data_IF_506429948863
#
_entry.id   IF_506429948863
#
_cell.length_a   1.000
_cell.length_b   1.000
_cell.length_c   1.000
_cell.angle_alpha   90.00
_cell.angle_beta   90.00
_cell.angle_gamma   90.00
#
_symmetry.space_group_name_H-M   'P 1'
#
loop_
_entity.id
_entity.type
_entity.pdbx_description
1 polymer ?
#
# COMPACT_ATOMS: atom_id res chain seq x y z
N UNK A 1 -16.92 -33.43 15.25
CA UNK A 1 -15.78 -32.94 14.56
C UNK A 1 -15.95 -31.47 14.61
N UNK A 2 -17.00 -30.74 13.65
CA UNK A 2 -17.34 -29.59 13.97
C UNK A 2 -15.82 -28.48 13.06
N UNK A 3 -15.63 -29.14 12.14
CA UNK A 3 -15.17 -28.71 10.99
C UNK A 3 -15.93 -28.38 9.61
N UNK A 4 -15.68 -27.84 9.11
CA UNK A 4 -16.37 -27.29 7.64
C UNK A 4 -15.17 -27.17 6.84
N UNK A 5 -15.22 -27.29 5.42
CA UNK A 5 -14.87 -27.68 4.55
C UNK A 5 -15.47 -26.81 3.30
N UNK A 6 -14.70 -25.46 3.05
CA UNK A 6 -15.29 -24.55 1.96
C UNK A 6 -14.48 -25.11 0.54
N UNK A 7 -15.06 -24.68 -0.33
CA UNK A 7 -14.30 -24.15 -1.30
C UNK A 7 -14.89 -22.31 -1.37
N UNK A 8 -14.08 -21.81 -1.98
CA UNK A 8 -14.58 -20.10 -2.25
C UNK A 8 -13.71 -19.65 -3.06
N UNK A 9 -14.09 -18.77 -4.05
CA UNK A 9 -14.14 -17.91 -5.08
C UNK A 9 -14.14 -16.50 -4.98
N UNK A 10 -13.81 -16.00 -3.75
CA UNK A 10 -13.75 -14.37 -3.57
C UNK A 10 -13.33 -13.55 -4.68
N UNK A 11 -14.34 -12.45 -5.22
CA UNK A 11 -14.14 -11.85 -6.33
C UNK A 11 -14.48 -10.34 -5.43
N UNK A 12 -13.29 -9.03 -6.17
CA UNK A 12 -13.50 -7.61 -6.36
C UNK A 12 -13.22 -7.42 -7.08
N UNK A 13 -14.03 -6.62 -7.69
CA UNK A 13 -14.39 -5.90 -8.96
C UNK A 13 -14.02 -4.62 -8.93
N UNK A 14 -13.63 -3.70 -9.77
CA UNK A 14 -13.72 -1.78 -9.79
C UNK A 14 -14.00 -2.21 -11.32
N UNK A 15 -15.15 -1.37 -11.71
CA UNK A 15 -15.09 -0.74 -12.88
C UNK A 15 -14.68 0.80 -13.57
N UNK A 16 -14.57 1.08 -14.72
CA UNK A 16 -14.05 2.19 -14.99
C UNK A 16 -14.65 1.89 -16.68
N UNK A 17 -15.16 3.39 -17.00
CA UNK A 17 -15.75 3.40 -18.35
C UNK A 17 -14.20 4.28 -19.37
N UNK A 18 -14.29 3.67 -20.03
CA UNK A 18 -12.79 3.95 -20.87
C UNK A 18 -13.45 4.32 -22.00
N UNK A 19 -13.30 5.32 -22.61
CA UNK A 19 -14.16 6.43 -23.87
C UNK A 19 -12.84 6.18 -25.25
N UNK A 20 -13.48 5.70 -25.53
CA UNK A 20 -12.36 5.12 -27.15
C UNK A 20 -13.12 5.91 -28.46
N UNK A 21 -12.47 6.69 -28.92
CA UNK A 21 -12.89 8.03 -30.21
C UNK A 21 -12.70 9.47 -29.98
N UNK A 22 -12.64 9.84 -30.96
CA UNK A 22 -12.63 11.15 -31.16
C UNK A 22 -14.35 11.82 -31.36
N UNK A 23 -14.65 12.74 -30.61
CA UNK A 23 -15.98 13.29 -31.28
C UNK A 23 -17.06 13.20 -31.13
N UNK A 24 -17.95 13.37 -32.23
CA UNK A 24 -19.80 13.00 -31.75
C UNK A 24 -19.89 11.12 -32.16
N UNK A 25 -18.93 10.31 -31.93
CA UNK A 25 -18.66 9.10 -32.56
C UNK A 25 -18.03 8.20 -31.32
N UNK A 26 -17.75 8.67 -30.19
CA UNK A 26 -16.79 8.32 -29.01
C UNK A 26 -18.01 7.25 -28.43
N UNK A 27 -17.41 6.20 -28.35
CA UNK A 27 -17.99 5.15 -27.72
C UNK A 27 -17.24 4.51 -26.41
N UNK A 28 -18.22 4.40 -25.27
CA UNK A 28 -17.63 4.14 -23.97
C UNK A 28 -17.51 2.59 -23.98
N UNK A 29 -16.50 2.32 -23.49
CA UNK A 29 -16.46 0.76 -23.13
C UNK A 29 -16.41 0.54 -21.84
N UNK A 30 -16.58 -0.29 -21.37
CA UNK A 30 -16.31 -0.85 -20.14
C UNK A 30 -15.58 -1.63 -20.09
N UNK A 31 -14.34 -0.91 -18.99
CA UNK A 31 -13.09 -2.18 -18.49
C UNK A 31 -13.33 -2.13 -16.77
N UNK A 32 -12.97 -3.80 -16.50
CA UNK A 32 -13.56 -4.14 -15.93
C UNK A 32 -11.93 -4.49 -14.98
N UNK A 33 -11.27 -4.36 -13.82
CA UNK A 33 -10.18 -4.78 -13.02
C UNK A 33 -10.73 -5.53 -11.88
N UNK A 34 -10.25 -6.86 -12.08
CA UNK A 34 -11.18 -7.64 -10.96
C UNK A 34 -9.54 -8.56 -10.27
N UNK A 35 -10.06 -8.75 -9.09
CA UNK A 35 -9.04 -9.39 -7.85
C UNK A 35 -10.12 -10.91 -7.88
N UNK A 36 -9.47 -11.59 -7.60
CA UNK A 36 -9.81 -13.28 -7.65
C UNK A 36 -8.71 -14.13 -7.12
N UNK A 37 -9.12 -14.76 -6.11
CA UNK A 37 -8.90 -15.68 -5.29
C UNK A 37 -9.54 -17.31 -5.29
N UNK A 38 -8.87 -18.64 -4.99
CA UNK A 38 -9.81 -19.64 -5.56
C UNK A 38 -8.76 -20.36 -4.34
N UNK A 39 -9.40 -20.78 -2.94
CA UNK A 39 -9.06 -21.54 -2.24
C UNK A 39 -9.99 -22.54 -1.73
N UNK A 40 -9.39 -23.80 -1.10
CA UNK A 40 -10.25 -25.02 -0.15
C UNK A 40 -9.68 -24.88 1.29
N UNK A 41 -10.67 -24.68 1.98
CA UNK A 41 -10.30 -24.13 3.38
C UNK A 41 -10.67 -25.30 4.16
N UNK A 42 -10.12 -26.02 5.51
CA UNK A 42 -10.35 -26.45 6.49
C UNK A 42 -10.80 -25.99 7.80
N UNK A 43 -12.36 -25.18 8.52
CA UNK A 43 -11.89 -24.22 9.45
C UNK A 43 -12.96 -24.81 10.67
N UNK A 44 -12.70 -24.42 11.52
CA UNK A 44 -13.61 -25.04 12.65
C UNK A 44 -14.81 -23.81 12.66
N UNK A 45 -15.73 -24.69 13.23
CA UNK A 45 -17.34 -23.74 13.04
C UNK A 45 -16.98 -22.46 14.51
N UNK A 46 -17.47 -21.50 14.07
CA UNK A 46 -17.21 -19.86 14.90
C UNK A 46 -15.85 -19.53 14.73
N UNK A 47 -14.52 -19.54 14.37
CA UNK A 47 -13.20 -19.57 13.83
C UNK A 47 -13.23 -18.48 12.56
N UNK A 48 -12.58 -17.47 13.23
CA UNK A 48 -12.15 -16.71 12.13
C UNK A 48 -11.20 -17.16 11.46
N UNK A 49 -10.81 -17.14 10.21
CA UNK A 49 -9.38 -17.38 9.20
C UNK A 49 -9.35 -16.02 8.55
N UNK A 50 -7.98 -15.86 7.97
CA UNK A 50 -7.49 -14.92 7.27
C UNK A 50 -7.10 -15.91 5.43
N UNK A 51 -7.96 -15.76 4.49
CA UNK A 51 -8.00 -16.28 3.77
C UNK A 51 -6.68 -16.05 2.78
N UNK A 52 -6.38 -14.56 2.69
CA UNK A 52 -5.18 -13.91 2.01
C UNK A 52 -5.00 -12.69 2.60
N UNK A 53 -4.06 -11.64 1.66
CA UNK A 53 -3.85 -9.86 1.43
C UNK A 53 -3.47 -9.90 0.03
N UNK A 54 -3.90 -9.20 -0.85
CA UNK A 54 -3.66 -8.40 -1.51
C UNK A 54 -3.47 -7.06 -1.31
N UNK A 55 -2.08 -6.59 -1.86
CA UNK A 55 -1.74 -5.31 -1.93
C UNK A 55 -1.66 -5.16 -3.39
N UNK A 56 -2.39 -3.65 -3.92
CA UNK A 56 -2.49 -2.92 -4.97
C UNK A 56 -1.86 -2.08 -5.18
N UNK A 57 -0.81 -1.61 -5.58
CA UNK A 57 -0.01 -0.55 -5.67
C UNK A 57 -0.45 0.42 -7.19
N UNK A 58 -1.08 1.39 -7.47
CA UNK A 58 -1.26 2.40 -8.41
C UNK A 58 -0.42 3.58 -8.34
N UNK A 59 0.56 3.44 -8.77
CA UNK A 59 1.37 4.46 -9.19
C UNK A 59 1.13 5.31 -10.81
N UNK A 60 0.50 6.71 -10.10
CA UNK A 60 0.41 7.53 -11.14
C UNK A 60 1.52 8.64 -11.23
N UNK A 61 1.95 8.80 -11.95
CA UNK A 61 2.98 9.71 -12.68
C UNK A 61 2.58 10.60 -13.71
N UNK A 62 2.40 11.95 -12.71
CA UNK A 62 2.06 12.58 -13.80
C UNK A 62 3.25 14.38 -14.03
N UNK A 63 3.60 14.02 -15.30
CA UNK A 63 4.62 15.07 -15.79
C UNK A 63 4.28 16.32 -16.73
N UNK A 64 4.18 17.38 -15.97
CA UNK A 64 4.17 18.53 -16.27
C UNK A 64 5.10 19.27 -17.01
N UNK A 65 5.22 19.80 -18.37
CA UNK A 65 6.45 20.88 -18.75
C UNK A 65 6.12 22.02 -19.69
N UNK A 66 6.34 23.53 -19.61
CA UNK A 66 6.15 23.99 -20.57
C UNK A 66 7.03 23.76 -21.58
N UNK A 67 6.86 23.73 -23.00
CA UNK A 67 7.70 23.20 -24.30
C UNK A 67 8.67 24.82 -24.63
N UNK A 68 10.16 23.70 -25.13
CA UNK A 68 11.18 24.87 -25.01
C UNK A 68 11.82 25.04 -23.20
N UNK A 69 10.91 25.83 -22.97
CA UNK A 69 11.75 25.77 -21.72
C UNK A 69 11.90 24.80 -20.75
N UNK A 70 10.78 23.87 -20.72
CA UNK A 70 11.32 22.57 -19.92
C UNK A 70 12.53 21.89 -20.18
N UNK A 71 13.45 22.01 -21.21
CA UNK A 71 13.99 21.20 -22.24
C UNK A 71 15.51 21.84 -21.69
N UNK A 72 15.55 22.76 -21.03
CA UNK A 72 17.30 23.51 -20.95
C UNK A 72 17.69 22.92 -19.55
N UNK A 73 19.09 23.00 -19.93
CA UNK A 73 20.03 22.06 -18.76
C UNK A 73 19.74 23.30 -17.81
N UNK A 74 19.94 22.99 -16.17
CA UNK A 74 19.89 23.72 -15.13
C UNK A 74 18.79 24.59 -15.08
N UNK A 75 18.04 25.49 -15.88
CA UNK A 75 16.89 25.82 -15.38
C UNK A 75 15.67 25.51 -16.06
N UNK A 76 15.20 24.26 -16.40
CA UNK A 76 14.45 23.60 -16.68
C UNK A 76 13.62 23.25 -16.01
N UNK A 77 14.32 23.13 -14.76
CA UNK A 77 13.74 22.36 -13.71
C UNK A 77 12.86 23.69 -12.97
N UNK A 78 12.58 24.64 -12.94
CA UNK A 78 11.74 25.96 -12.65
C UNK A 78 10.69 25.33 -13.46
N UNK A 79 10.50 25.19 -15.09
CA UNK A 79 9.53 24.84 -15.61
C UNK A 79 8.97 23.69 -16.02
N UNK A 80 9.29 22.67 -15.40
CA UNK A 80 9.00 20.91 -15.26
C UNK A 80 8.21 21.61 -13.70
N UNK A 81 7.05 20.65 -13.47
CA UNK A 81 6.13 20.45 -12.35
C UNK A 81 6.39 19.15 -12.87
N UNK A 82 6.94 17.62 -11.39
CA UNK A 82 6.30 16.47 -11.25
C UNK A 82 5.35 16.57 -10.29
N UNK A 83 4.23 15.87 -10.38
CA UNK A 83 3.20 15.44 -9.31
C UNK A 83 2.96 13.89 -9.51
N UNK A 84 4.10 13.38 -9.20
CA UNK A 84 3.40 11.55 -8.20
C UNK A 84 2.61 11.70 -7.53
N UNK A 85 1.25 10.56 -7.69
CA UNK A 85 0.46 10.49 -6.83
C UNK A 85 0.64 8.73 -6.86
N UNK A 86 0.98 8.22 -5.73
CA UNK A 86 0.94 7.13 -5.26
C UNK A 86 -0.75 6.76 -4.43
N UNK A 87 -1.29 5.98 -5.43
CA UNK A 87 -2.61 5.38 -4.61
C UNK A 87 -2.39 3.88 -4.01
N UNK A 88 -2.82 3.68 -3.30
CA UNK A 88 -2.19 2.45 -2.18
C UNK A 88 -3.56 2.15 -1.83
N UNK A 89 -4.11 0.61 -2.37
CA UNK A 89 -5.16 0.11 -1.70
C UNK A 89 -4.80 -1.92 -1.52
N UNK A 90 -4.95 -1.79 -0.05
CA UNK A 90 -5.10 -3.22 1.00
C UNK A 90 -5.91 -3.60 1.03
N UNK A 91 -6.23 -4.79 0.64
CA UNK A 91 -7.45 -5.91 0.73
C UNK A 91 -6.94 -7.16 1.49
N UNK A 92 -7.85 -7.30 2.38
CA UNK A 92 -8.04 -8.42 3.12
C UNK A 92 -9.24 -9.28 3.48
N UNK A 93 -8.94 -10.34 3.38
CA UNK A 93 -10.21 -11.12 3.10
C UNK A 93 -10.48 -12.00 4.32
N UNK A 94 -11.12 -11.88 5.30
CA UNK A 94 -11.50 -12.76 6.42
C UNK A 94 -12.74 -13.69 6.56
N UNK A 95 -12.77 -14.72 7.07
CA UNK A 95 -14.02 -15.55 6.95
C UNK A 95 -14.17 -16.29 7.94
N UNK A 96 -15.12 -16.32 8.63
CA UNK A 96 -15.61 -16.22 10.02
C UNK A 96 -16.71 -17.98 9.52
N UNK A 97 -16.94 -18.63 9.53
CA UNK A 97 -18.05 -19.89 9.11
C UNK A 97 -18.70 -19.87 10.34
N UNK A 98 -20.12 -20.15 10.11
CA UNK A 98 -21.12 -20.69 11.14
C UNK A 98 -21.64 -21.50 11.30
N UNK A 99 -22.42 -22.85 11.59
CA UNK A 99 -23.21 -23.74 11.72
C UNK A 99 -24.32 -23.40 12.58
N UNK A 100 -25.63 -23.86 11.56
CA UNK A 100 -27.22 -22.93 12.21
C UNK A 100 -27.92 -24.44 12.53
N UNK A 101 -28.52 -24.65 12.94
CA UNK A 101 -28.95 -25.99 13.21
C UNK A 101 -30.95 -25.59 12.94
N UNK A 102 -31.29 -24.08 13.68
CA UNK A 102 -32.64 -23.98 13.29
C UNK A 102 -32.61 -22.90 12.36
N UNK A 103 -33.51 -22.89 11.80
CA UNK A 103 -33.58 -22.29 10.59
C UNK A 103 -34.34 -20.55 11.09
N UNK A 104 -35.18 -20.61 12.41
CA UNK A 104 -35.58 -19.81 12.96
C UNK A 104 -34.75 -18.75 13.81
N UNK A 105 -33.68 -18.69 13.71
CA UNK A 105 -32.59 -18.71 14.66
C UNK A 105 -31.91 -17.18 14.08
N UNK A 106 -32.13 -16.78 12.72
CA UNK A 106 -31.10 -15.88 11.88
C UNK A 106 -31.48 -14.73 12.00
N UNK A 107 -31.57 -14.21 13.25
CA UNK A 107 -31.63 -12.35 13.89
C UNK A 107 -30.48 -12.11 13.06
N UNK A 108 -30.78 -11.50 11.81
CA UNK A 108 -29.87 -10.97 10.98
C UNK A 108 -29.40 -9.33 11.36
N UNK A 109 -29.92 -8.87 12.77
CA UNK A 109 -29.25 -7.61 13.52
C UNK A 109 -27.96 -7.90 14.15
N UNK A 110 -28.55 -9.31 15.26
CA UNK A 110 -27.16 -9.84 16.20
C UNK A 110 -26.24 -10.06 15.44
N UNK A 111 -26.43 -10.72 14.42
CA UNK A 111 -24.86 -11.04 12.70
C UNK A 111 -24.55 -9.97 12.58
N UNK A 112 -25.02 -8.70 12.32
CA UNK A 112 -24.73 -7.52 11.82
C UNK A 112 -23.88 -7.08 12.75
N UNK A 113 -24.02 -6.52 14.07
CA UNK A 113 -23.19 -6.16 15.12
C UNK A 113 -22.04 -6.95 15.72
N UNK A 114 -22.19 -8.65 15.39
CA UNK A 114 -21.71 -9.44 15.37
C UNK A 114 -20.15 -9.37 14.28
N UNK A 115 -20.44 -9.12 13.31
CA UNK A 115 -19.48 -8.90 12.31
C UNK A 115 -18.86 -7.52 12.37
N UNK A 116 -19.74 -6.57 13.18
CA UNK A 116 -19.05 -4.70 12.99
C UNK A 116 -17.64 -5.32 14.33
N UNK A 117 -18.51 -5.96 15.28
CA UNK A 117 -17.24 -6.24 16.33
C UNK A 117 -15.92 -6.83 16.12
N UNK A 118 -16.04 -8.23 14.95
CA UNK A 118 -15.15 -8.80 14.63
C UNK A 118 -14.07 -8.13 13.42
N UNK A 119 -15.26 -7.20 12.69
CA UNK A 119 -14.16 -6.04 11.98
C UNK A 119 -13.09 -5.52 13.07
N UNK A 120 -13.67 -4.63 13.58
CA UNK A 120 -12.84 -4.16 14.68
C UNK A 120 -11.43 -5.14 15.78
N UNK A 121 -12.03 -5.95 15.75
CA UNK A 121 -10.61 -6.87 16.41
C UNK A 121 -9.99 -8.13 15.16
N UNK A 122 -10.60 -7.84 14.19
CA UNK A 122 -9.78 -7.81 13.04
C UNK A 122 -8.40 -7.46 12.43
N UNK A 123 -8.81 -5.99 12.48
CA UNK A 123 -8.14 -5.13 12.03
C UNK A 123 -6.60 -4.64 13.75
N UNK A 124 -6.89 -4.69 14.66
CA UNK A 124 -5.67 -5.37 15.22
C UNK A 124 -5.48 -6.65 15.18
N UNK A 125 -5.48 -7.47 14.67
CA UNK A 125 -4.88 -8.69 14.61
C UNK A 125 -4.27 -9.06 13.50
N UNK A 126 -4.68 -8.14 12.47
CA UNK A 126 -4.24 -7.87 11.04
C UNK A 126 -2.98 -6.71 10.90
N UNK A 127 -2.54 -6.57 11.77
CA UNK A 127 -1.87 -5.33 12.13
C UNK A 127 0.09 -5.98 12.04
N UNK A 128 -0.30 -7.29 12.41
CA UNK A 128 0.72 -8.65 12.29
C UNK A 128 1.17 -8.82 10.72
N UNK A 129 0.12 -8.78 9.68
CA UNK A 129 0.40 -9.11 8.08
C UNK A 129 0.39 -7.47 7.06
N UNK A 130 -0.05 -6.81 7.90
CA UNK A 130 -0.29 -5.21 7.73
C UNK A 130 1.33 -4.69 6.79
N UNK A 131 1.32 -4.40 5.49
CA UNK A 131 3.21 -3.61 5.43
C UNK A 131 3.38 -2.82 5.87
N UNK A 132 2.55 -1.89 7.02
CA UNK A 132 3.22 -1.04 8.09
C UNK A 132 4.23 -1.48 9.31
N UNK A 133 3.25 -3.11 9.61
CA UNK A 133 4.12 -3.72 10.41
C UNK A 133 5.61 -4.48 10.06
N UNK A 134 5.36 -4.73 8.91
CA UNK A 134 6.02 -5.19 8.12
C UNK A 134 7.58 -4.83 7.76
N UNK A 135 7.11 -3.17 7.41
CA UNK A 135 8.04 -2.51 7.10
C UNK A 135 8.66 -1.86 8.50
N UNK A 136 7.79 -2.10 9.56
CA UNK A 136 8.55 -1.54 11.17
C UNK A 136 9.72 -2.47 11.32
N UNK A 137 8.93 -4.02 11.14
CA UNK A 137 10.36 -5.30 11.56
C UNK A 137 11.26 -5.14 10.60
N UNK A 138 11.12 -4.77 9.58
CA UNK A 138 12.48 -4.46 8.65
C UNK A 138 13.14 -3.04 9.27
N UNK A 139 12.69 -1.93 9.64
CA UNK A 139 13.23 -0.91 10.05
C UNK A 139 13.95 -1.42 11.43
N UNK A 140 13.24 -2.20 12.35
CA UNK A 140 13.90 -2.56 14.15
C UNK A 140 14.88 -3.55 13.29
N UNK A 141 14.94 -4.69 12.56
CA UNK A 141 16.30 -5.09 12.08
C UNK A 141 17.40 -4.45 11.56
N UNK A 142 17.43 -3.38 11.03
CA UNK A 142 17.80 -2.53 10.00
C UNK A 142 18.92 -1.60 11.49
N UNK A 143 17.84 -1.21 12.31
CA UNK A 143 18.34 -0.31 13.40
C UNK A 143 19.44 -1.29 14.42
N UNK A 144 19.06 -2.81 14.52
CA UNK A 144 19.64 -3.56 15.06
C UNK A 144 21.31 -3.63 14.11
N UNK A 145 21.09 -4.24 13.02
CA UNK A 145 22.14 -4.52 12.27
C UNK A 145 23.17 -3.26 12.28
N UNK A 146 22.99 -1.74 12.43
CA UNK A 146 23.92 -0.82 12.65
C UNK A 146 24.24 -0.96 13.63
N UNK A 147 23.22 -0.87 14.91
CA UNK A 147 23.83 -1.30 16.43
C UNK A 147 25.09 -2.36 16.51
N UNK A 148 24.61 -2.94 15.78
CA UNK A 148 26.12 -4.65 15.47
C UNK A 148 27.09 -3.81 14.77
N UNK A 149 26.90 -2.77 13.83
CA UNK A 149 27.83 -1.87 13.08
C UNK A 149 28.39 -2.92 12.05
N UNK A 150 26.85 -3.44 11.44
CA UNK A 150 26.99 -4.11 10.36
C UNK A 150 25.95 -3.07 8.68
N UNK A 151 26.73 -2.42 8.50
CA UNK A 151 25.90 -1.10 7.74
C UNK A 151 25.29 -1.82 6.67
N UNK A 152 25.74 -2.79 5.72
CA UNK A 152 25.56 -3.72 4.76
C UNK A 152 24.27 -3.99 5.25
N UNK A 153 24.23 -5.23 6.24
CA UNK A 153 22.76 -5.30 6.17
C UNK A 153 21.61 -4.74 6.64
N UNK A 154 22.25 -3.23 7.36
CA UNK A 154 20.92 -2.61 8.04
C UNK A 154 20.63 -1.80 6.45
N UNK A 155 21.23 -1.25 5.14
CA UNK A 155 20.97 -0.86 4.09
C UNK A 155 20.10 -1.61 3.93
N UNK A 156 20.43 -2.82 3.29
CA UNK A 156 19.46 -4.26 2.85
C UNK A 156 17.98 -4.08 3.42
N UNK A 157 17.79 -3.99 5.04
CA UNK A 157 16.44 -4.20 5.59
C UNK A 157 16.34 -2.65 5.57
N UNK A 158 16.81 -1.68 5.15
CA UNK A 158 15.96 -0.49 5.28
C UNK A 158 15.00 -0.59 3.91
N UNK A 159 16.05 -0.95 2.67
CA UNK A 159 15.66 -1.08 1.66
C UNK A 159 14.30 -1.76 1.78
N UNK A 160 14.48 -3.00 2.24
CA UNK A 160 13.46 -3.31 2.45
C UNK A 160 12.06 -2.83 3.30
N UNK A 161 12.48 -1.91 4.13
CA UNK A 161 11.27 -0.94 4.67
C UNK A 161 10.65 0.18 4.15
N UNK A 162 11.87 0.76 3.08
CA UNK A 162 10.94 1.56 2.22
C UNK A 162 10.66 1.40 1.13
N UNK A 163 10.34 0.17 0.78
CA UNK A 163 9.72 -0.53 -0.33
C UNK A 163 8.56 -0.72 0.00
N UNK A 164 8.32 -1.18 1.21
CA UNK A 164 7.08 -1.43 1.62
C UNK A 164 6.37 -0.35 2.11
N UNK A 165 6.70 0.89 2.56
CA UNK A 165 6.71 2.04 3.17
C UNK A 165 7.44 3.40 2.79
N UNK A 166 7.55 3.91 1.58
CA UNK A 166 8.42 4.92 1.10
C UNK A 166 8.01 6.09 1.46
N UNK A 167 7.07 6.54 2.42
CA UNK A 167 7.07 7.92 3.17
C UNK A 167 7.55 7.22 4.78
N UNK A 168 8.15 6.58 5.08
CA UNK A 168 8.92 5.83 6.46
C UNK A 168 10.21 7.15 6.61
N UNK A 169 9.34 8.15 7.20
CA UNK A 169 10.38 8.61 7.85
C UNK A 169 11.57 8.57 8.63
N UNK A 170 11.42 7.83 9.66
CA UNK A 170 12.25 6.78 10.74
C UNK A 170 13.55 6.24 10.00
N UNK A 171 12.88 5.44 8.75
CA UNK A 171 13.79 4.41 7.87
C UNK A 171 14.48 5.52 6.68
N UNK A 172 14.12 6.58 6.41
CA UNK A 172 14.71 7.36 5.99
C UNK A 172 16.03 7.98 6.23
N UNK A 173 15.80 8.52 7.33
CA UNK A 173 16.45 9.64 8.50
C UNK A 173 17.70 8.43 8.90
N UNK A 174 17.22 7.08 9.06
CA UNK A 174 18.36 5.96 9.84
C UNK A 174 19.45 5.75 8.19
N UNK A 175 18.67 5.51 7.05
CA UNK A 175 19.39 5.54 5.90
C UNK A 175 20.36 6.64 5.37
N UNK A 176 19.78 7.73 5.80
CA UNK A 176 20.94 8.74 5.51
C UNK A 176 22.58 9.41 6.45
N UNK A 177 21.64 8.68 7.71
CA UNK A 177 23.02 8.29 8.57
C UNK A 177 23.90 7.76 8.55
N UNK A 178 23.25 6.52 7.60
CA UNK A 178 24.36 5.28 7.26
C UNK A 178 25.21 5.86 6.28
N UNK A 179 24.63 6.57 5.31
CA UNK A 179 24.92 6.76 3.79
C UNK A 179 26.26 8.21 4.43
N UNK A 180 25.87 9.14 5.25
CA UNK A 180 26.80 10.07 5.76
C UNK A 180 28.03 9.76 6.79
N UNK A 181 27.69 7.92 6.91
CA UNK A 181 29.08 7.51 7.64
C UNK A 181 29.98 6.63 6.93
N UNK A 182 29.11 6.07 6.01
CA UNK A 182 29.88 5.31 4.69
C UNK A 182 30.41 5.86 3.60
N UNK A 183 29.50 6.66 3.42
CA UNK A 183 29.59 7.19 1.66
C UNK A 183 28.79 8.44 1.91
N UNK A 184 29.70 9.91 1.93
CA UNK A 184 29.30 11.17 2.34
C UNK A 184 29.10 11.66 0.99
N UNK A 185 29.51 11.51 -0.12
CA UNK A 185 29.21 11.94 -1.31
C UNK A 185 27.72 11.21 -1.75
N UNK A 186 27.51 10.22 -1.62
CA UNK A 186 25.65 9.65 -1.99
C UNK A 186 25.04 9.92 -0.99
N UNK A 187 25.05 10.52 0.22
CA UNK A 187 24.41 11.16 1.16
C UNK A 187 23.96 12.42 1.19
N UNK A 188 24.54 13.34 0.07
CA UNK A 188 24.73 14.42 -0.31
C UNK A 188 23.79 14.63 -1.28
N UNK A 189 23.89 13.66 -2.35
CA UNK A 189 22.74 13.81 -3.27
C UNK A 189 21.37 12.64 -2.86
N UNK A 190 21.11 12.11 -1.93
CA UNK A 190 19.84 11.91 -1.62
C UNK A 190 18.92 13.06 -0.85
N UNK A 191 19.70 13.83 0.20
CA UNK A 191 19.33 14.74 0.46
C UNK A 191 18.63 16.12 -0.67
N UNK A 192 19.15 16.05 -1.26
CA UNK A 192 18.84 17.06 -2.29
C UNK A 192 17.39 16.62 -3.04
N UNK A 193 17.22 15.22 -3.42
CA UNK A 193 16.17 14.64 -3.62
C UNK A 193 15.53 15.29 -3.06
N UNK A 194 14.90 14.39 -0.98
CA UNK A 194 14.05 14.34 -0.19
C UNK A 194 13.89 16.14 0.27
N UNK A 195 14.86 16.85 -0.27
CA UNK A 195 14.33 18.18 0.19
C UNK A 195 13.47 18.70 -1.07
N UNK A 196 13.69 17.95 -2.43
CA UNK A 196 12.98 18.91 -3.49
C UNK A 196 11.55 18.40 -3.59
N UNK A 197 11.28 16.71 -3.15
CA UNK A 197 9.92 16.47 -3.03
C UNK A 197 9.46 16.83 -1.94
N UNK A 198 10.01 17.07 -0.71
CA UNK A 198 8.62 17.43 0.41
C UNK A 198 8.57 19.33 0.10
N UNK A 199 9.27 20.27 -0.72
CA UNK A 199 9.34 21.04 -1.67
C UNK A 199 8.18 21.71 -2.47
N UNK A 200 7.85 20.17 -2.82
CA UNK A 200 7.15 20.38 -3.88
C UNK A 200 5.50 19.52 -3.14
N UNK A 201 6.00 19.12 -2.27
CA UNK A 201 4.33 18.12 -1.48
C UNK A 201 4.13 19.44 -0.39
N UNK A 202 4.54 20.64 -0.18
CA UNK A 202 4.18 21.48 0.47
C UNK A 202 3.41 22.78 0.07
N UNK A 203 4.63 22.64 -1.34
CA UNK A 203 3.38 23.70 -2.32
C UNK A 203 2.57 23.74 -3.25
N UNK A 204 1.97 22.04 -3.33
CA UNK A 204 1.16 21.79 -3.89
C UNK A 204 -0.29 22.03 -2.43
N UNK A 205 -0.20 21.82 -1.45
CA UNK A 205 -1.26 22.13 0.17
C UNK A 205 -1.34 23.86 -0.49
N UNK A 206 -0.30 24.36 -0.44
CA UNK A 206 -0.62 25.87 -0.59
C UNK A 206 -1.74 26.48 -1.75
N UNK A 207 -1.59 25.63 -3.01
CA UNK A 207 -2.25 25.79 -4.01
C UNK A 207 -3.74 25.75 -4.28
N UNK A 208 -3.82 24.59 -3.10
CA UNK A 208 -5.54 24.29 -3.01
C UNK A 208 -6.10 25.04 -2.37
N UNK A 209 -6.41 26.32 -1.92
CA UNK A 209 -6.80 27.24 -0.91
C UNK A 209 -7.30 28.63 -1.78
#
# INVERSE_FOLDING_TARGET
DGYIRMDIHPKDSDATLRTVGSGDGATSLPDETSAEVVTNILVKDGHTIVIGGLFRDTIQTVRTQIPLLGDIPIIGLLFRGKADQIKREEVVILLTPHIIEEPGEVDGEARAEDIRRKRFGAKDGLESISRAKLAEDHYAKAARYYLEGDDESAMKALDMALRLRPSYLEAIRLRERILEETDPDEAKKLERIVLGDIDEEEASMWMRR
#
